data_IF_736524925395
#
_entry.id   IF_736524925395
#
_cell.length_a   1.000
_cell.length_b   1.000
_cell.length_c   1.000
_cell.angle_alpha   90.00
_cell.angle_beta   90.00
_cell.angle_gamma   90.00
#
_symmetry.space_group_name_H-M   'P 1'
#
loop_
_entity.id
_entity.type
_entity.pdbx_description
1 polymer ?
#
# COMPACT_ATOMS: atom_id res chain seq x y z
N UNK A 1 5.42 43.24 16.11
CA UNK A 1 6.13 42.57 15.83
C UNK A 1 5.64 41.21 15.02
N UNK A 2 5.62 41.09 13.73
CA UNK A 2 4.73 39.77 13.25
C UNK A 2 5.73 38.40 12.90
N UNK A 3 5.14 37.58 13.37
CA UNK A 3 6.20 36.40 13.72
C UNK A 3 6.12 36.06 12.24
N UNK A 4 7.32 35.80 11.62
CA UNK A 4 7.70 34.97 10.03
C UNK A 4 7.50 33.48 10.38
N UNK A 5 6.27 33.02 9.68
CA UNK A 5 6.11 32.11 9.53
C UNK A 5 6.38 30.72 8.67
N UNK A 6 8.23 31.09 8.65
CA UNK A 6 8.71 29.89 7.60
C UNK A 6 9.19 29.14 7.83
N UNK A 7 8.99 28.37 9.31
CA UNK A 7 9.31 27.00 9.88
C UNK A 7 8.81 25.64 9.17
N UNK A 8 9.81 25.13 9.06
CA UNK A 8 8.71 23.67 8.19
C UNK A 8 9.11 22.81 9.62
N UNK A 9 7.08 22.37 9.81
CA UNK A 9 7.74 21.05 10.83
C UNK A 9 7.36 19.75 9.95
N UNK A 10 8.13 18.99 10.26
CA UNK A 10 8.77 17.83 9.60
C UNK A 10 9.10 16.24 10.54
N UNK A 11 9.00 15.65 10.46
CA UNK A 11 9.19 13.95 11.14
C UNK A 11 10.32 13.36 9.93
N UNK A 12 10.94 12.23 10.49
CA UNK A 12 11.09 11.04 10.07
C UNK A 12 10.73 10.79 8.23
N UNK A 13 11.12 10.61 7.27
CA UNK A 13 10.51 10.61 5.71
C UNK A 13 10.10 8.89 5.64
N UNK A 14 10.72 8.30 6.50
CA UNK A 14 10.15 6.80 6.60
C UNK A 14 9.36 6.24 7.14
N UNK A 15 8.54 5.17 7.02
CA UNK A 15 7.80 4.56 8.53
C UNK A 15 6.66 5.92 8.75
N UNK A 16 6.22 6.78 8.62
CA UNK A 16 5.52 7.75 9.03
C UNK A 16 3.94 7.55 8.59
N UNK A 17 3.78 6.92 7.57
CA UNK A 17 2.29 6.45 7.15
C UNK A 17 1.99 4.99 7.81
N UNK A 18 0.90 5.66 9.11
CA UNK A 18 0.01 4.39 10.08
C UNK A 18 -0.85 4.14 9.31
N UNK A 19 -1.44 4.12 7.75
CA UNK A 19 -2.51 3.04 7.68
C UNK A 19 -2.29 3.08 6.18
N UNK A 20 -2.48 2.18 5.63
CA UNK A 20 -2.67 2.10 3.38
C UNK A 20 -3.97 1.37 3.01
N UNK A 21 -4.52 1.50 1.88
CA UNK A 21 -5.97 0.95 1.31
C UNK A 21 -4.84 0.77 0.25
N UNK A 22 -4.98 -0.60 0.71
CA UNK A 22 -4.53 -1.97 -0.66
C UNK A 22 -5.70 -1.85 -1.67
N UNK A 23 -5.49 -1.67 -3.30
CA UNK A 23 -6.22 -2.28 -3.97
C UNK A 23 -6.36 -3.80 -4.43
N UNK A 24 -7.38 -4.60 -4.46
CA UNK A 24 -7.11 -5.54 -4.80
C UNK A 24 -8.45 -6.05 -6.03
N UNK A 25 -7.21 -7.23 -7.25
CA UNK A 25 -8.08 -7.26 -8.79
C UNK A 25 -8.04 -8.51 -9.15
N UNK A 26 -9.01 -9.39 -9.04
CA UNK A 26 -8.49 -10.84 -9.94
C UNK A 26 -8.68 -10.39 -11.35
N UNK A 27 -7.59 -11.09 -11.74
CA UNK A 27 -7.09 -11.46 -13.21
C UNK A 27 -7.62 -12.50 -13.74
N UNK A 28 -8.55 -12.83 -14.43
CA UNK A 28 -8.86 -13.96 -15.07
C UNK A 28 -8.49 -14.73 -15.89
N UNK A 29 -7.34 -13.68 -16.58
CA UNK A 29 -6.32 -14.63 -17.83
C UNK A 29 -5.36 -15.10 -17.42
N UNK A 30 -5.26 -14.80 -16.31
CA UNK A 30 -3.81 -15.30 -15.51
C UNK A 30 -3.92 -15.92 -14.08
N UNK A 31 -5.47 -15.71 -13.70
CA UNK A 31 -6.06 -16.55 -12.26
C UNK A 31 -5.16 -16.24 -11.61
N UNK A 32 -4.83 -14.87 -10.99
CA UNK A 32 -4.08 -14.04 -10.35
C UNK A 32 -4.76 -12.88 -9.46
N UNK A 33 -4.81 -12.73 -7.98
CA UNK A 33 -4.81 -11.57 -7.74
C UNK A 33 -4.03 -10.88 -7.30
N UNK A 34 -4.00 -9.71 -7.98
CA UNK A 34 -3.34 -8.39 -7.62
C UNK A 34 -3.44 -7.64 -6.73
N UNK A 35 -2.77 -7.23 -5.53
CA UNK A 35 -2.58 -6.84 -4.87
C UNK A 35 -1.57 -5.68 -4.84
N UNK A 36 -1.80 -3.96 -4.17
CA UNK A 36 -1.20 -3.01 -4.32
C UNK A 36 -2.10 -1.61 -4.19
N UNK A 37 -1.12 -1.01 -4.97
CA UNK A 37 -0.99 0.83 -5.53
C UNK A 37 -1.98 1.11 -6.93
N UNK A 38 -2.09 1.92 -6.85
CA UNK A 38 -2.89 1.97 -8.15
C UNK A 38 -1.55 3.24 -9.34
N UNK A 39 -1.17 2.74 -10.35
CA UNK A 39 -0.15 3.49 -10.85
C UNK A 39 -0.77 4.91 -11.23
N UNK A 40 0.25 5.69 -11.22
CA UNK A 40 -0.32 7.48 -11.55
C UNK A 40 -1.14 7.23 -12.69
N UNK A 41 -1.76 8.18 -12.51
CA UNK A 41 -2.77 8.27 -13.68
C UNK A 41 -3.61 7.14 -14.03
N UNK A 42 -3.64 6.00 -13.26
CA UNK A 42 -3.67 4.51 -14.14
C UNK A 42 -5.18 3.72 -13.32
N UNK A 43 -5.95 3.32 -13.96
CA UNK A 43 -6.87 2.08 -12.46
C UNK A 43 -5.90 1.01 -12.23
N UNK A 44 -4.87 0.60 -13.35
CA UNK A 44 -3.99 -0.58 -13.14
C UNK A 44 -3.35 -0.86 -11.49
N UNK A 45 -3.09 -1.78 -10.98
CA UNK A 45 -2.59 -1.80 -10.08
C UNK A 45 -0.81 -2.67 -10.27
N UNK A 46 -0.29 -1.65 -9.11
CA UNK A 46 0.79 -2.44 -9.15
C UNK A 46 1.34 -3.09 -7.74
N UNK A 47 1.98 -4.12 -8.17
CA UNK A 47 1.83 -5.08 -7.09
C UNK A 47 2.65 -4.32 -6.11
N UNK A 48 2.69 -4.24 -4.52
CA UNK A 48 3.54 -3.94 -3.39
C UNK A 48 3.71 -5.02 -2.65
N UNK A 49 5.02 -5.47 -2.75
CA UNK A 49 5.88 -6.31 -2.03
C UNK A 49 6.10 -5.61 -0.39
N UNK A 50 6.49 -4.76 -0.77
CA UNK A 50 7.38 -3.40 0.08
C UNK A 50 6.87 -1.67 0.53
N UNK A 51 6.67 -1.43 1.27
CA UNK A 51 6.66 0.51 1.15
C UNK A 51 7.43 0.60 2.42
N UNK A 52 8.34 1.09 2.04
CA UNK A 52 9.61 1.73 2.97
C UNK A 52 8.55 2.82 3.70
N UNK A 53 7.74 3.87 3.24
CA UNK A 53 7.09 4.94 3.95
C UNK A 53 5.66 4.75 5.18
N UNK A 54 5.40 3.27 4.75
CA UNK A 54 4.42 2.50 5.82
C UNK A 54 5.33 2.30 6.91
N UNK A 55 4.65 2.54 8.16
CA UNK A 55 5.22 1.99 9.49
C UNK A 55 5.53 0.43 9.37
N UNK A 56 6.92 0.21 10.01
CA UNK A 56 7.44 -0.95 9.98
C UNK A 56 6.66 -2.07 10.25
N UNK A 57 5.98 -2.10 11.34
CA UNK A 57 5.04 -3.03 11.90
C UNK A 57 3.66 -3.65 10.85
N UNK A 58 3.23 -2.42 9.78
CA UNK A 58 2.58 -2.39 9.01
C UNK A 58 2.92 -3.08 7.70
N UNK A 59 4.01 -2.21 7.40
CA UNK A 59 5.12 -3.50 6.31
C UNK A 59 5.42 -4.65 6.24
N UNK A 60 5.69 -4.92 7.64
CA UNK A 60 5.81 -6.49 7.73
C UNK A 60 5.09 -7.57 7.56
N UNK A 61 3.58 -6.86 7.68
CA UNK A 61 2.54 -8.47 7.21
C UNK A 61 2.35 -7.73 5.59
N UNK A 62 2.78 -7.62 5.01
CA UNK A 62 2.30 -7.03 3.73
C UNK A 62 2.64 -8.46 2.87
N UNK A 63 3.94 -9.06 3.07
CA UNK A 63 3.99 -10.89 2.68
C UNK A 63 3.12 -11.60 3.16
N UNK A 64 2.44 -11.81 4.00
CA UNK A 64 1.67 -12.39 5.08
C UNK A 64 0.66 -12.09 4.12
N UNK A 65 -0.48 -11.22 4.10
CA UNK A 65 -1.56 -10.72 3.54
C UNK A 65 -1.12 -11.00 1.86
N UNK A 66 -0.07 -11.11 1.20
CA UNK A 66 -0.25 -11.53 0.03
C UNK A 66 -0.23 -12.94 -0.34
N UNK A 67 -0.06 -13.55 0.63
CA UNK A 67 0.10 -15.02 0.67
C UNK A 67 -1.50 -15.11 0.79
N UNK A 68 -1.73 -14.84 2.23
CA UNK A 68 -3.33 -15.37 2.81
C UNK A 68 -4.21 -15.08 1.48
N UNK A 69 -4.28 -13.82 1.17
CA UNK A 69 -5.72 -13.60 0.22
C UNK A 69 -5.80 -14.41 -0.85
N UNK A 70 -5.37 -15.15 -1.27
CA UNK A 70 -5.40 -15.96 -2.99
C UNK A 70 -6.19 -17.28 -2.50
N UNK A 71 -5.36 -17.54 -1.09
CA UNK A 71 -6.19 -18.51 -0.66
C UNK A 71 -7.43 -18.65 0.20
N UNK A 72 -8.46 -17.32 -0.05
CA UNK A 72 -9.43 -17.24 0.24
C UNK A 72 -10.24 -17.76 -0.89
N UNK A 73 -11.76 -18.39 -0.32
CA UNK A 73 -12.75 -18.82 -1.19
C UNK A 73 -13.36 -17.70 -1.76
N UNK A 74 -13.19 -16.82 -1.38
CA UNK A 74 -13.81 -15.57 -2.04
C UNK A 74 -13.70 -15.19 -3.23
N UNK A 75 -12.28 -15.10 -3.46
CA UNK A 75 -11.25 -14.52 -4.42
C UNK A 75 -11.76 -14.54 -6.09
N UNK A 76 -12.60 -15.54 -6.43
CA UNK A 76 -13.47 -15.44 -7.39
C UNK A 76 -14.77 -15.53 -7.81
N UNK A 77 -15.24 -14.82 -6.28
CA UNK A 77 -16.96 -14.89 -6.33
C UNK A 77 -17.08 -12.83 -6.79
#
# INVERSE_FOLDING_TARGET
VGHDVNDIIADRPWGYRRRARLSLSYQPKTERLEMGFRKAGSSDIVSVTQCPVLAPHLGALLPDVHHCLPSLAGVRS
#
